data_IF_950690171637
#
_entry.id   IF_950690171637
#
_cell.length_a   1.000
_cell.length_b   1.000
_cell.length_c   1.000
_cell.angle_alpha   90.00
_cell.angle_beta   90.00
_cell.angle_gamma   90.00
#
_symmetry.space_group_name_H-M   'P 1'
#
loop_
_entity.id
_entity.type
_entity.pdbx_description
1 polymer ?
#
# COMPACT_ATOMS: atom_id res chain seq x y z
N UNK A 1 1.98 15.71 1.48
CA UNK A 1 2.10 14.41 0.29
C UNK A 1 1.52 14.87 -0.79
N UNK A 2 0.63 15.55 -1.27
CA UNK A 2 -0.02 16.09 -2.27
C UNK A 2 0.92 15.92 -3.86
N UNK A 3 2.30 16.71 -3.44
CA UNK A 3 3.75 16.73 -4.68
C UNK A 3 3.64 15.40 -4.85
N UNK A 4 3.91 14.09 -4.41
CA UNK A 4 4.35 13.20 -4.61
C UNK A 4 3.00 12.23 -5.32
N UNK A 5 2.22 12.59 -4.95
CA UNK A 5 0.79 11.44 -5.53
C UNK A 5 0.81 11.93 -6.75
N UNK A 6 0.61 13.58 -7.04
CA UNK A 6 1.18 13.91 -8.57
C UNK A 6 2.10 13.51 -9.23
N UNK A 7 3.30 12.98 -8.71
CA UNK A 7 4.51 12.52 -9.66
C UNK A 7 4.11 11.06 -9.99
N UNK A 8 2.94 10.55 -9.14
CA UNK A 8 2.48 9.20 -9.03
C UNK A 8 1.33 8.97 -10.37
N UNK A 9 0.84 9.95 -10.35
CA UNK A 9 0.01 10.38 -10.88
C UNK A 9 0.21 10.73 -12.93
N UNK A 10 1.44 11.42 -12.81
CA UNK A 10 2.14 11.78 -13.88
C UNK A 10 2.81 10.62 -14.53
N UNK A 11 3.45 9.93 -13.79
CA UNK A 11 4.28 8.47 -13.95
C UNK A 11 3.08 7.65 -14.69
N UNK A 12 2.08 7.40 -13.73
CA UNK A 12 1.16 6.03 -14.14
C UNK A 12 0.56 6.53 -15.75
N UNK A 13 0.11 8.07 -15.90
CA UNK A 13 -0.39 8.64 -17.31
C UNK A 13 0.88 8.74 -18.38
N UNK A 14 1.87 8.55 -18.27
CA UNK A 14 2.78 8.74 -19.52
C UNK A 14 4.35 7.93 -19.29
N UNK A 15 4.57 7.44 -18.32
CA UNK A 15 5.44 6.26 -18.53
C UNK A 15 4.96 5.32 -19.38
N UNK A 16 5.90 4.77 -20.05
CA UNK A 16 5.90 3.46 -20.74
C UNK A 16 6.44 2.41 -20.01
N UNK A 17 7.21 1.95 -18.88
CA UNK A 17 7.47 1.03 -17.86
C UNK A 17 6.04 0.02 -17.73
N UNK A 18 6.23 -1.21 -18.02
CA UNK A 18 5.62 -1.96 -17.99
C UNK A 18 4.63 -1.89 -16.40
N UNK A 19 4.71 -1.78 -15.55
CA UNK A 19 4.28 -1.31 -14.46
C UNK A 19 3.46 -0.22 -14.31
N UNK A 20 3.75 0.84 -15.09
CA UNK A 20 2.76 1.95 -15.44
C UNK A 20 1.50 1.85 -16.09
N UNK A 21 2.04 1.24 -17.20
CA UNK A 21 1.34 0.55 -18.19
C UNK A 21 0.15 -0.58 -17.97
N UNK A 22 0.70 -2.07 -16.57
CA UNK A 22 0.03 -2.89 -15.65
C UNK A 22 -1.52 -1.84 -15.02
N UNK A 23 -0.97 -0.98 -14.53
CA UNK A 23 -2.03 -0.49 -13.65
C UNK A 23 -3.24 0.29 -14.45
N UNK A 24 -2.49 1.03 -15.72
CA UNK A 24 -3.31 1.70 -16.22
C UNK A 24 -4.06 0.85 -16.83
N UNK A 25 -3.57 -0.55 -17.50
CA UNK A 25 -4.97 -1.48 -18.12
C UNK A 25 -5.26 -1.95 -17.12
N UNK A 26 -4.92 -2.47 -15.91
CA UNK A 26 -6.03 -3.30 -15.01
C UNK A 26 -7.06 -2.95 -14.00
N UNK A 27 -7.38 -1.95 -14.78
CA UNK A 27 -8.36 -1.00 -14.20
C UNK A 27 -9.57 -2.13 -14.10
N UNK A 28 -9.62 -3.09 -13.32
CA UNK A 28 -10.93 -3.83 -13.07
C UNK A 28 -11.67 -3.28 -12.45
N UNK A 29 -13.33 -3.53 -12.81
CA UNK A 29 -14.29 -3.41 -11.93
C UNK A 29 -14.60 -3.03 -10.77
N UNK A 30 -13.51 -4.35 -10.00
CA UNK A 30 -13.41 -4.47 -8.47
C UNK A 30 -12.29 -4.05 -7.97
N UNK A 31 -11.20 -4.05 -8.77
CA UNK A 31 -9.76 -3.81 -8.73
C UNK A 31 -9.22 -2.35 -9.18
N UNK A 32 -9.82 -1.33 -9.72
CA UNK A 32 -9.96 0.04 -10.09
C UNK A 32 -9.59 1.34 -9.40
N UNK A 33 -8.33 1.92 -9.85
CA UNK A 33 -8.32 3.19 -9.29
C UNK A 33 -9.64 4.03 -9.54
N UNK A 34 -10.05 4.33 -8.47
CA UNK A 34 -11.19 5.30 -8.53
C UNK A 34 -11.03 6.31 -8.01
N UNK A 35 -11.81 7.50 -8.93
CA UNK A 35 -11.80 8.72 -8.55
C UNK A 35 -11.85 8.92 -6.76
N UNK A 36 -10.95 9.81 -6.45
CA UNK A 36 -10.76 10.09 -4.93
C UNK A 36 -12.43 11.09 -4.78
N UNK A 37 -12.63 10.67 -3.15
CA UNK A 37 -13.72 11.30 -2.44
C UNK A 37 -14.07 12.11 -2.10
N UNK A 38 -15.51 12.99 -2.45
CA UNK A 38 -15.21 14.21 -1.68
C UNK A 38 -14.68 13.88 0.07
N UNK A 39 -14.58 15.30 0.10
CA UNK A 39 -14.11 15.09 2.14
C UNK A 39 -15.85 14.95 2.75
N UNK A 40 -16.79 15.21 1.99
CA UNK A 40 -17.98 15.14 3.05
C UNK A 40 -18.10 13.78 3.08
N UNK A 41 -17.88 12.56 2.25
CA UNK A 41 -17.77 11.30 1.74
C UNK A 41 -17.10 10.75 3.17
N UNK A 42 -16.27 11.13 3.30
CA UNK A 42 -14.91 10.55 4.25
C UNK A 42 -15.27 10.80 5.46
N UNK A 43 -15.68 11.79 6.30
CA UNK A 43 -16.39 12.72 7.43
C UNK A 43 -17.41 11.71 7.97
N UNK A 44 -18.46 11.25 6.44
CA UNK A 44 -19.39 10.45 6.96
C UNK A 44 -19.12 9.09 7.49
N UNK A 45 -17.97 8.64 7.06
CA UNK A 45 -17.39 7.41 6.99
C UNK A 45 -16.85 7.38 8.72
N UNK A 46 -15.82 8.63 8.41
CA UNK A 46 -15.54 8.62 9.95
C UNK A 46 -16.44 8.42 11.18
N UNK A 47 -17.48 9.21 10.65
CA UNK A 47 -18.68 9.62 11.95
C UNK A 47 -19.46 8.03 12.14
N UNK A 48 -19.87 7.32 10.83
CA UNK A 48 -20.59 6.15 11.36
C UNK A 48 -19.64 5.50 11.82
N UNK A 49 -18.58 4.91 11.67
CA UNK A 49 -17.31 3.83 12.53
C UNK A 49 -16.93 4.29 13.30
N UNK A 50 -16.68 6.09 14.32
CA UNK A 50 -16.73 6.27 15.27
C UNK A 50 -14.74 6.22 15.19
N UNK A 51 -14.29 6.62 13.95
CA UNK A 51 -13.05 6.46 13.99
C UNK A 51 -12.56 8.17 13.26
N UNK A 52 -11.39 8.13 14.00
CA UNK A 52 -10.80 9.53 13.73
C UNK A 52 -9.80 9.19 12.65
N UNK A 53 -10.11 10.09 11.68
CA UNK A 53 -8.80 9.83 10.73
C UNK A 53 -7.40 11.08 10.60
N UNK A 54 -6.54 10.71 10.32
CA UNK A 54 -5.63 12.05 10.17
C UNK A 54 -5.84 12.71 8.85
N UNK A 55 -5.07 14.02 8.67
CA UNK A 55 -5.50 14.47 7.37
C UNK A 55 -4.39 13.92 6.59
N UNK A 56 -3.59 13.28 6.30
CA UNK A 56 -2.64 12.03 5.64
C UNK A 56 -4.02 11.28 4.75
N UNK A 57 -4.75 10.73 5.55
CA UNK A 57 -5.54 10.03 5.09
C UNK A 57 -6.99 10.31 4.31
N UNK A 58 -7.50 11.63 4.73
CA UNK A 58 -8.20 12.43 3.75
C UNK A 58 -7.53 12.95 2.23
N UNK A 59 -6.13 13.50 2.85
CA UNK A 59 -5.65 13.72 1.01
C UNK A 59 -5.28 12.41 0.12
N UNK A 60 -4.97 11.00 0.91
CA UNK A 60 -4.95 9.80 0.01
C UNK A 60 -6.03 9.34 -0.30
N UNK A 61 -7.34 9.42 0.22
CA UNK A 61 -8.81 9.35 -0.23
C UNK A 61 -9.25 10.40 -1.07
N UNK A 62 -9.21 11.18 -1.08
CA UNK A 62 -9.41 12.44 -1.89
C UNK A 62 -8.43 12.78 -3.12
N UNK A 63 -7.06 11.59 -3.36
CA UNK A 63 -6.92 11.65 -4.29
C UNK A 63 -7.73 10.25 -5.22
N UNK A 64 -7.36 9.43 -4.09
CA UNK A 64 -7.58 7.62 -5.33
C UNK A 64 -8.59 6.99 -3.90
N UNK A 65 -9.41 6.45 -4.29
CA UNK A 65 -10.22 5.33 -3.61
C UNK A 65 -10.06 3.94 -4.16
N UNK A 66 -8.95 2.89 -3.44
CA UNK A 66 -8.90 1.79 -4.30
C UNK A 66 -7.65 1.67 -4.69
N UNK A 67 -7.34 0.26 -5.46
CA UNK A 67 -6.56 -0.41 -5.83
C UNK A 67 -5.61 -0.16 -6.53
N UNK A 68 -4.00 1.18 -5.92
CA UNK A 68 -3.32 1.25 -6.58
C UNK A 68 -2.45 0.13 -5.98
N UNK A 69 -2.01 -0.54 -7.17
CA UNK A 69 -0.65 -1.48 -6.65
C UNK A 69 0.34 -1.17 -6.42
N UNK A 70 1.13 -1.58 -5.12
CA UNK A 70 2.52 -0.96 -5.30
C UNK A 70 3.39 -1.79 -4.87
N UNK A 71 2.92 -3.36 -4.82
CA UNK A 71 4.14 -4.72 -4.41
C UNK A 71 4.33 -5.19 -5.92
N UNK A 72 5.15 -6.22 -5.14
CA UNK A 72 5.36 -7.18 -6.37
C UNK A 72 4.29 -8.14 -6.99
N UNK A 73 4.23 -8.69 -8.17
CA UNK A 73 3.39 -9.40 -8.93
C UNK A 73 2.87 -10.94 -7.83
N UNK A 74 4.17 -11.58 -7.11
CA UNK A 74 3.83 -12.38 -6.37
C UNK A 74 3.34 -12.52 -5.10
N UNK A 75 3.10 -10.91 -4.31
CA UNK A 75 2.85 -10.68 -3.35
C UNK A 75 2.06 -9.00 -3.30
N UNK A 76 1.33 -8.49 -4.24
CA UNK A 76 0.62 -7.71 -4.79
C UNK A 76 -0.02 -7.03 -3.02
N UNK A 77 0.34 -5.57 -3.18
CA UNK A 77 -0.10 -4.87 -1.90
C UNK A 77 -1.08 -3.58 -2.64
N UNK A 78 -2.13 -3.57 -2.07
CA UNK A 78 -2.63 -2.10 -2.77
C UNK A 78 -3.65 -1.48 -2.05
N UNK A 79 -3.95 -0.31 -2.26
CA UNK A 79 -4.26 0.52 -1.61
C UNK A 79 -6.24 0.08 -1.55
N UNK A 80 -6.55 0.04 -0.45
CA UNK A 80 -8.01 -0.53 -0.09
C UNK A 80 -9.19 0.15 -0.73
N UNK A 81 -10.16 0.33 -0.83
CA UNK A 81 -11.39 1.09 -1.00
C UNK A 81 -11.69 1.98 0.34
N UNK A 82 -12.17 2.94 0.46
CA UNK A 82 -12.45 3.18 2.12
C UNK A 82 -13.51 2.14 2.37
N UNK A 83 -14.62 1.98 1.66
CA UNK A 83 -15.91 1.32 1.96
C UNK A 83 -15.36 -0.52 2.46
N UNK A 84 -14.00 -0.96 1.04
CA UNK A 84 -13.70 -2.26 1.94
C UNK A 84 -12.99 -1.88 3.32
N UNK A 85 -12.13 -1.25 3.69
CA UNK A 85 -11.20 -0.84 4.51
C UNK A 85 -12.39 -1.18 6.08
N UNK A 86 -13.10 -0.21 5.80
CA UNK A 86 -14.12 0.03 7.06
C UNK A 86 -14.84 -1.21 7.27
N UNK A 87 -15.29 -2.31 6.15
CA UNK A 87 -16.16 -2.99 5.92
C UNK A 87 -15.00 -4.66 6.81
N UNK A 88 -13.77 -4.47 6.10
CA UNK A 88 -13.14 -5.32 7.27
C UNK A 88 -12.39 -4.94 8.72
N UNK A 89 -12.42 -3.65 8.85
CA UNK A 89 -12.38 -3.05 10.13
C UNK A 89 -13.83 -3.93 10.89
N UNK A 90 -14.91 -3.56 10.50
CA UNK A 90 -16.56 -3.50 11.32
C UNK A 90 -16.41 -5.52 11.30
N UNK A 91 -16.04 -5.94 10.47
CA UNK A 91 -16.10 -7.59 10.34
C UNK A 91 -15.16 -8.56 10.97
N UNK A 92 -14.31 -7.51 11.82
CA UNK A 92 -13.00 -8.18 12.82
C UNK A 92 -12.52 -9.21 12.04
N UNK A 93 -12.20 -8.78 10.58
CA UNK A 93 -11.26 -9.58 9.75
C UNK A 93 -9.26 -8.85 10.43
N UNK A 94 -9.34 -7.87 10.70
CA UNK A 94 -7.90 -7.21 11.79
C UNK A 94 -8.61 -7.36 13.18
N UNK A 95 -7.35 -8.04 14.33
CA UNK A 95 -7.94 -7.75 15.22
C UNK A 95 -7.85 -5.94 15.61
N UNK A 96 -8.89 -5.68 16.15
CA UNK A 96 -9.32 -4.52 17.00
C UNK A 96 -9.46 -2.96 16.45
N UNK A 97 -10.90 -2.59 16.77
CA UNK A 97 -11.01 -0.97 16.87
C UNK A 97 -10.14 -0.80 17.80
N UNK A 98 -8.39 -0.52 17.42
CA UNK A 98 -8.29 0.88 16.92
C UNK A 98 -7.39 0.95 15.66
N UNK A 99 -7.57 0.33 14.98
CA UNK A 99 -6.95 0.11 13.22
C UNK A 99 -7.71 0.02 11.92
N UNK A 100 -7.31 1.01 10.87
CA UNK A 100 -8.03 0.91 9.87
C UNK A 100 -6.87 0.23 8.81
N UNK A 101 -7.56 -0.70 8.04
CA UNK A 101 -6.62 -1.61 7.16
C UNK A 101 -6.43 -0.43 5.72
N UNK A 102 -5.54 0.16 5.61
CA UNK A 102 -5.06 0.62 4.12
C UNK A 102 -4.97 0.30 3.24
N UNK A 103 -3.51 -0.42 3.43
CA UNK A 103 -2.86 -1.60 2.21
C UNK A 103 -3.52 -2.45 2.64
N UNK A 104 -3.73 -4.08 1.82
CA UNK A 104 -3.94 -5.40 1.65
C UNK A 104 -3.19 -5.88 0.47
N UNK A 105 -2.53 -6.96 0.92
CA UNK A 105 -1.73 -7.92 0.04
C UNK A 105 -2.10 -9.32 0.62
N UNK A 106 -2.13 -10.47 -0.03
CA UNK A 106 -2.05 -11.50 -0.38
C UNK A 106 -1.98 -12.19 1.09
N UNK A 107 -1.07 -11.94 2.09
CA UNK A 107 -0.61 -12.76 3.24
C UNK A 107 -0.88 -11.59 4.45
N UNK A 108 -1.00 -10.25 4.24
CA UNK A 108 -0.65 -8.82 5.18
C UNK A 108 -1.65 -7.87 4.64
N UNK A 109 -1.27 -7.19 6.50
CA UNK A 109 -2.83 -6.03 6.48
C UNK A 109 -1.67 -4.81 6.82
N UNK A 110 -1.47 -3.60 6.08
CA UNK A 110 -1.05 -2.81 6.10
C UNK A 110 -2.40 -1.44 6.96
N UNK A 111 -1.95 -1.31 8.54
CA UNK A 111 -3.45 -0.71 9.29
C UNK A 111 -2.37 0.76 9.86
N UNK A 112 -3.39 1.79 10.22
CA UNK A 112 -3.38 3.06 10.19
C UNK A 112 -3.78 2.94 11.76
N UNK A 113 -3.44 3.37 12.96
CA UNK A 113 -4.00 3.77 14.24
C UNK A 113 -5.25 4.74 14.25
N UNK A 114 -6.43 4.65 14.86
CA UNK A 114 -7.35 5.90 14.88
C UNK A 114 -6.57 6.92 15.36
N UNK A 115 -6.53 8.11 14.67
CA UNK A 115 -6.25 9.49 15.09
C UNK A 115 -6.31 10.28 16.00
N UNK A 116 -5.92 11.06 16.75
CA UNK A 116 -6.28 11.93 17.60
C UNK A 116 -6.57 13.25 16.90
N UNK A 117 -8.12 14.25 17.45
CA UNK A 117 -8.39 14.97 16.41
C UNK A 117 -7.27 16.10 16.06
N UNK A 118 -7.20 16.30 14.88
CA UNK A 118 -6.12 17.47 14.03
C UNK A 118 -5.07 16.97 13.85
N UNK A 119 -4.50 15.33 14.25
CA UNK A 119 -3.47 14.64 13.81
C UNK A 119 -2.80 14.70 12.16
N UNK A 120 -2.10 15.19 12.29
CA UNK A 120 -1.67 15.55 10.55
C UNK A 120 -1.10 14.01 10.22
N UNK A 121 -0.51 12.99 10.44
CA UNK A 121 0.26 11.78 10.07
C UNK A 121 0.04 10.77 10.91
N UNK A 122 -0.26 9.58 10.72
CA UNK A 122 -0.19 8.57 11.08
C UNK A 122 0.81 7.00 10.87
N UNK A 123 1.00 6.89 12.23
CA UNK A 123 2.51 5.16 11.04
C UNK A 123 1.67 4.64 10.74
N UNK A 124 1.71 3.69 9.65
CA UNK A 124 1.60 2.84 9.17
C UNK A 124 2.41 1.22 9.63
N UNK A 125 1.71 0.68 10.52
CA UNK A 125 1.83 -1.03 10.61
C UNK A 125 1.43 -2.10 9.69
N UNK A 126 2.17 -3.13 9.81
CA UNK A 126 1.77 -4.31 9.69
C UNK A 126 1.29 -5.27 10.20
N UNK A 127 0.59 -6.15 9.66
CA UNK A 127 0.09 -7.28 10.33
C UNK A 127 0.07 -8.53 9.33
N UNK A 128 1.29 -9.43 9.78
CA UNK A 128 1.71 -10.94 9.01
C UNK A 128 0.57 -11.86 9.17
N UNK A 129 -0.20 -12.05 8.48
CA UNK A 129 -1.23 -13.36 8.20
C UNK A 129 -0.77 -14.78 7.75
N UNK A 130 0.20 -15.11 8.61
CA UNK A 130 0.32 -16.44 8.39
C UNK A 130 -0.63 -17.19 8.64
N UNK A 131 -1.00 -18.43 7.76
CA UNK A 131 -1.70 -19.86 8.27
C UNK A 131 -0.57 -20.01 9.45
N UNK A 132 -0.90 -20.73 10.53
CA UNK A 132 -0.02 -21.74 11.42
C UNK A 132 -0.53 -23.01 10.71
N UNK A 133 0.72 -23.47 10.81
CA UNK A 133 0.70 -25.23 10.77
C UNK A 133 -0.54 -25.81 11.58
N UNK A 134 -1.20 -26.61 10.35
CA UNK A 134 -2.56 -26.88 10.93
C UNK A 134 -3.84 -26.28 11.04
N UNK A 135 -3.87 -25.34 10.59
CA UNK A 135 -5.10 -24.11 10.64
C UNK A 135 -5.65 -24.27 8.92
N UNK A 136 -6.66 -23.96 8.94
CA UNK A 136 -6.95 -24.18 7.24
C UNK A 136 -8.11 -22.91 6.71
N UNK A 137 -7.71 -21.74 7.63
CA UNK A 137 -7.65 -20.38 7.31
C UNK A 137 -6.58 -19.75 8.26
N UNK A 138 -6.14 -18.68 7.54
CA UNK A 138 -5.14 -17.54 8.43
C UNK A 138 -5.38 -17.02 9.60
N UNK A 139 -4.38 -17.24 10.72
CA UNK A 139 -4.79 -17.03 12.12
C UNK A 139 -3.92 -15.71 11.73
N UNK A 140 -5.26 -14.66 11.87
CA UNK A 140 -5.00 -13.08 12.49
C UNK A 140 -4.38 -12.76 14.15
N UNK A 141 -3.75 -13.28 14.54
CA UNK A 141 -3.89 -13.74 15.82
C UNK A 141 -2.96 -13.04 16.91
N UNK A 142 -2.84 -12.03 17.52
CA UNK A 142 -2.04 -11.48 18.97
C UNK A 142 -1.20 -11.17 18.08
N UNK A 143 -0.54 -10.79 16.73
CA UNK A 143 0.75 -10.02 16.65
C UNK A 143 0.44 -8.78 16.78
N UNK A 144 1.42 -8.22 17.68
CA UNK A 144 1.94 -6.54 17.77
C UNK A 144 2.12 -5.93 16.41
N UNK A 145 1.47 -5.30 16.09
CA UNK A 145 1.35 -4.85 14.89
C UNK A 145 3.02 -4.08 14.86
N UNK A 146 3.76 -4.49 14.07
CA UNK A 146 5.31 -4.32 13.59
C UNK A 146 5.54 -2.95 12.74
N UNK A 147 6.11 -2.06 13.18
CA UNK A 147 6.07 -0.81 12.47
C UNK A 147 6.46 -1.04 11.39
N UNK A 148 5.67 -0.69 9.93
CA UNK A 148 6.23 -0.36 8.69
C UNK A 148 6.67 0.68 8.25
N UNK A 149 5.69 1.99 8.41
CA UNK A 149 6.56 3.42 7.94
C UNK A 149 5.49 4.58 9.15
N UNK A 150 6.57 5.35 9.01
CA UNK A 150 6.61 6.59 9.94
C UNK A 150 4.96 7.30 9.26
N UNK A 151 4.40 7.35 8.11
CA UNK A 151 3.78 8.26 8.00
C UNK A 151 3.19 7.51 6.19
N UNK A 152 1.95 8.01 6.06
CA UNK A 152 1.54 7.65 4.55
C UNK A 152 2.52 8.64 3.35
N UNK A 153 2.79 9.77 4.28
CA UNK A 153 3.60 11.05 3.10
C UNK A 153 5.01 10.48 3.00
N UNK A 154 5.26 9.58 4.30
CA UNK A 154 6.57 9.04 4.18
C UNK A 154 6.65 7.91 2.75
N UNK A 155 5.82 6.99 2.48
CA UNK A 155 5.51 6.11 1.98
C UNK A 155 5.20 6.75 0.34
N UNK A 156 4.40 7.45 -0.01
CA UNK A 156 4.10 8.11 -0.89
C UNK A 156 4.94 8.96 -1.67
N UNK A 157 6.30 9.69 -0.60
CA UNK A 157 7.39 10.49 -0.82
C UNK A 157 8.39 8.97 -1.45
N UNK A 158 8.87 7.72 -0.73
CA UNK A 158 9.70 6.97 -1.49
C UNK A 158 8.96 6.15 -2.75
N UNK A 159 7.89 6.14 -2.90
CA UNK A 159 7.31 5.83 -4.45
C UNK A 159 7.88 6.53 -5.24
N UNK A 160 7.01 7.74 -5.19
CA UNK A 160 7.73 9.46 -5.92
C UNK A 160 9.09 9.12 -6.17
N UNK A 161 10.20 9.05 -5.18
CA UNK A 161 11.25 8.66 -5.68
C UNK A 161 12.06 7.31 -6.37
N UNK A 162 11.18 6.43 -6.11
CA UNK A 162 11.44 5.02 -7.01
C UNK A 162 10.85 5.08 -8.51
N UNK A 163 9.57 5.85 -8.97
CA UNK A 163 9.66 6.33 -9.94
C UNK A 163 10.21 7.15 -10.63
N UNK A 164 10.85 8.29 -10.27
CA UNK A 164 11.64 9.07 -10.82
C UNK A 164 13.01 8.42 -10.91
N UNK A 165 13.93 7.96 -10.13
CA UNK A 165 15.13 6.70 -10.46
C UNK A 165 14.80 5.59 -11.45
N UNK A 166 14.09 4.57 -11.27
CA UNK A 166 13.89 3.56 -12.17
C UNK A 166 12.45 3.58 -12.94
N UNK A 167 11.92 4.32 -12.81
CA UNK A 167 10.61 4.19 -13.12
C UNK A 167 9.66 3.17 -13.16
N UNK A 168 9.36 2.73 -11.85
CA UNK A 168 8.55 2.22 -10.97
C UNK A 168 8.94 1.99 -9.64
N UNK A 169 7.94 1.09 -8.98
CA UNK A 169 7.69 0.99 -7.54
C UNK A 169 7.74 -0.35 -7.03
N UNK A 170 7.81 -1.32 -8.28
CA UNK A 170 8.66 -2.45 -7.90
C UNK A 170 9.41 -3.36 -8.73
N UNK A 171 10.21 -3.91 -8.13
CA UNK A 171 11.35 -4.89 -8.75
C UNK A 171 11.24 -5.32 -9.93
N UNK A 172 9.99 -6.54 -9.43
CA UNK A 172 9.42 -7.29 -10.75
C UNK A 172 9.42 -7.13 -12.10
N UNK A 173 8.36 -5.75 -11.79
CA UNK A 173 7.90 -5.20 -13.00
C UNK A 173 8.91 -4.15 -13.89
N UNK A 174 9.69 -3.62 -12.92
CA UNK A 174 11.04 -2.99 -13.87
C UNK A 174 11.74 -3.99 -14.74
N UNK A 175 12.07 -5.26 -14.20
CA UNK A 175 12.97 -6.19 -14.74
C UNK A 175 11.87 -6.65 -16.04
N UNK A 176 10.19 -6.67 -16.22
CA UNK A 176 9.78 -6.68 -17.52
C UNK A 176 10.18 -6.29 -18.66
N UNK A 177 10.80 -4.68 -18.29
CA UNK A 177 11.09 -3.50 -19.27
C UNK A 177 12.31 -4.03 -19.87
N UNK A 178 13.22 -4.87 -19.26
CA UNK A 178 14.52 -5.75 -19.62
C UNK A 178 13.67 -7.13 -20.18
N UNK A 179 13.94 -6.87 -21.52
CA UNK A 179 13.11 -7.94 -22.52
C UNK A 179 13.73 -8.76 -22.74
N UNK A 180 14.45 -9.67 -22.06
CA UNK A 180 15.23 -11.16 -22.16
C UNK A 180 15.23 -11.78 -21.12
N UNK A 181 15.02 -11.57 -19.27
CA UNK A 181 15.47 -12.62 -18.98
C UNK A 181 14.55 -13.43 -18.53
N UNK A 182 14.65 -14.96 -18.24
CA UNK A 182 13.64 -16.08 -17.93
C UNK A 182 13.67 -15.65 -16.38
N UNK A 183 12.91 -15.40 -15.67
CA UNK A 183 12.55 -14.97 -14.22
C UNK A 183 13.44 -15.90 -13.40
N UNK A 184 14.36 -16.23 -13.05
CA UNK A 184 14.36 -16.83 -11.83
C UNK A 184 14.09 -16.28 -10.27
N UNK A 185 13.28 -16.34 -10.27
CA UNK A 185 12.35 -16.81 -8.65
C UNK A 185 13.32 -16.42 -7.59
N UNK A 186 14.47 -17.17 -7.46
CA UNK A 186 15.22 -16.91 -6.40
C UNK A 186 16.59 -15.94 -6.46
N UNK A 187 16.57 -15.10 -7.30
CA UNK A 187 18.05 -14.31 -7.74
C UNK A 187 16.61 -13.00 -7.59
N UNK A 188 15.63 -12.75 -7.36
CA UNK A 188 15.21 -12.17 -6.84
C UNK A 188 15.61 -10.75 -5.81
N UNK A 189 15.29 -11.56 -4.49
CA UNK A 189 15.79 -10.56 -3.18
C UNK A 189 16.90 -10.19 -3.30
N UNK A 190 18.11 -10.75 -3.93
CA UNK A 190 19.42 -9.67 -3.77
C UNK A 190 19.25 -8.51 -5.05
N UNK A 191 18.59 -8.35 -5.72
CA UNK A 191 18.06 -6.95 -6.77
C UNK A 191 17.19 -6.20 -5.76
N UNK A 192 16.47 -6.76 -5.65
CA UNK A 192 15.15 -6.14 -4.56
C UNK A 192 15.41 -5.22 -3.60
N UNK A 193 16.53 -5.77 -2.88
CA UNK A 193 17.04 -5.46 -1.89
C UNK A 193 18.40 -4.28 -2.23
N UNK A 194 19.38 -4.25 -3.50
CA UNK A 194 19.61 -3.40 -3.86
C UNK A 194 19.39 -2.21 -4.81
N UNK A 195 18.17 -2.25 -5.07
CA UNK A 195 17.78 -0.86 -5.92
C UNK A 195 16.64 -0.39 -4.89
N UNK A 196 15.38 -0.95 -4.35
CA UNK A 196 15.05 -0.17 -4.19
C UNK A 196 14.74 -0.14 -2.25
N UNK A 197 15.30 -1.10 -1.42
CA UNK A 197 15.32 -0.80 -0.06
C UNK A 197 15.83 0.36 -0.18
N UNK A 198 16.83 0.97 -0.49
CA UNK A 198 17.54 1.87 -0.15
C UNK A 198 17.05 3.21 -0.38
N UNK A 199 15.82 3.41 -1.14
CA UNK A 199 15.31 4.87 -1.18
C UNK A 199 13.80 4.44 -0.37
N UNK A 200 13.30 3.41 -0.31
CA UNK A 200 12.73 3.34 0.86
C UNK A 200 13.31 3.14 2.50
N UNK A 201 14.00 2.95 2.54
CA UNK A 201 14.82 3.19 3.89
C UNK A 201 15.26 4.68 4.07
N UNK A 202 15.76 5.30 3.34
CA UNK A 202 15.59 6.76 3.52
C UNK A 202 14.47 7.71 3.72
N UNK A 203 13.13 6.91 3.40
CA UNK A 203 11.96 7.80 4.20
C UNK A 203 11.70 7.06 5.23
N UNK A 204 12.48 5.99 5.98
CA UNK A 204 12.02 4.73 7.63
C UNK A 204 10.95 3.75 7.26
N UNK A 205 10.68 3.42 5.62
CA UNK A 205 9.71 2.42 5.15
C UNK A 205 10.66 1.27 5.30
N UNK A 206 9.92 0.40 5.82
CA UNK A 206 10.94 -0.76 6.73
C UNK A 206 9.88 -2.31 5.62
N UNK A 207 10.81 -2.84 5.00
CA UNK A 207 10.43 -3.57 4.02
C UNK A 207 9.85 -4.96 4.75
N UNK A 208 9.25 -6.11 4.10
CA UNK A 208 8.19 -7.19 4.84
C UNK A 208 8.74 -7.79 4.15
N UNK A 209 8.40 -9.46 4.70
CA UNK A 209 8.59 -10.58 3.67
C UNK A 209 7.45 -10.86 2.67
N UNK A 210 6.19 -10.16 3.04
CA UNK A 210 5.27 -10.05 2.22
C UNK A 210 4.91 -9.09 1.45
N UNK A 211 6.12 -7.72 1.06
CA UNK A 211 6.41 -6.52 1.24
C UNK A 211 6.07 -5.79 -0.04
N UNK A 212 6.25 -4.58 -0.06
CA UNK A 212 6.11 -4.15 -0.94
C UNK A 212 7.34 -3.89 -1.83
N UNK A 213 8.70 -4.29 -1.30
CA UNK A 213 10.22 -5.05 -2.22
C UNK A 213 10.32 -5.83 -1.15
N UNK A 214 10.62 -7.55 -1.34
CA UNK A 214 11.22 -8.81 -0.83
C UNK A 214 12.71 -8.60 -1.21
#
# INVERSE_FOLDING_TARGET
MTQALNEIDDWIDHSQSWHALHIRQNAAPVYGAHPGLERAIIDLYAEECRFCFSEEVYELYQWHDGNILMGEMANPISLSSLDHAMSLMIQGHVPYRPYLPLFVGDDAYYVIPQAVAGQATSPIFFFDGRIMPGDTKPIWGNFCPSFFAPSITALMQAMAECIKTYDGISAEYMRMDDANKELDIYLDHTYNLSILTPIYQKYGVVGTAAGLWR
#
